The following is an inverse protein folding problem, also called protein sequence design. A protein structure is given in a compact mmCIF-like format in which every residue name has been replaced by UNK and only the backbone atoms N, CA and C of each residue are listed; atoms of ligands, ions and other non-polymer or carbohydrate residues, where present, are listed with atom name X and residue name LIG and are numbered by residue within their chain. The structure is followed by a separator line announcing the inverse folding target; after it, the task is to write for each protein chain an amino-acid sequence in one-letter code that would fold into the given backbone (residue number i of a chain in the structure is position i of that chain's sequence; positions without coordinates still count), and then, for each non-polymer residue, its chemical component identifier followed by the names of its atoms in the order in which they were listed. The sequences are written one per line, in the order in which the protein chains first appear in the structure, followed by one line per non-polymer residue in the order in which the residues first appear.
data_IF_766730141141
#
_entry.id   IF_766730141141
#
_cell.length_a   1.000
_cell.length_b   1.000
_cell.length_c   1.000
_cell.angle_alpha   90.00
_cell.angle_beta   90.00
_cell.angle_gamma   90.00
#
_symmetry.space_group_name_H-M   'P 1'
#
loop_
_entity.id
_entity.type
_entity.pdbx_description
1 polymer ?
#
# COMPACT_ATOMS: atom_id res chain seq x y z
N UNK A 1 -21.24 8.61 -18.29
CA UNK A 1 -20.18 7.69 -18.19
C UNK A 1 -19.27 7.46 -17.07
N UNK A 2 -19.88 7.87 -15.58
CA UNK A 2 -18.99 7.14 -14.79
C UNK A 2 -19.74 5.55 -13.82
N UNK A 3 -20.94 5.32 -14.38
CA UNK A 3 -21.43 4.26 -13.93
C UNK A 3 -20.46 3.02 -14.63
N UNK A 4 -20.51 3.09 -15.80
CA UNK A 4 -19.77 1.94 -16.78
C UNK A 4 -18.19 1.72 -16.10
N UNK A 5 -17.34 2.35 -15.04
CA UNK A 5 -15.99 2.65 -14.57
C UNK A 5 -16.51 1.89 -13.44
N UNK A 6 -17.06 1.81 -12.64
CA UNK A 6 -18.09 1.28 -11.07
C UNK A 6 -18.08 -0.21 -11.18
N UNK A 7 -18.65 -0.66 -12.60
CA UNK A 7 -19.53 -1.59 -12.88
C UNK A 7 -17.88 -2.87 -13.08
N UNK A 8 -17.11 -2.03 -13.82
CA UNK A 8 -15.41 -2.84 -14.20
C UNK A 8 -14.52 -3.12 -13.05
N UNK A 9 -14.92 -2.46 -12.17
CA UNK A 9 -14.26 -2.76 -10.44
C UNK A 9 -14.88 -3.70 -10.21
N UNK A 10 -16.40 -3.39 -9.73
CA UNK A 10 -16.57 -4.88 -9.15
C UNK A 10 -17.03 -5.67 -9.79
N UNK A 11 -16.74 -5.94 -10.95
CA UNK A 11 -16.93 -7.50 -11.68
C UNK A 11 -15.39 -7.52 -11.63
N UNK A 12 -13.98 -6.81 -11.52
CA UNK A 12 -12.58 -7.70 -11.24
C UNK A 12 -12.73 -8.37 -9.23
N UNK A 13 -13.49 -7.13 -8.68
CA UNK A 13 -13.69 -7.89 -7.64
C UNK A 13 -14.59 -9.26 -7.19
N UNK A 14 -16.00 -8.78 -7.89
CA UNK A 14 -16.19 -10.81 -7.78
C UNK A 14 -15.18 -11.60 -8.10
N UNK A 15 -14.88 -11.57 -9.38
CA UNK A 15 -13.78 -12.33 -9.98
C UNK A 15 -12.73 -13.37 -9.41
N UNK A 16 -11.97 -12.10 -8.33
CA UNK A 16 -10.86 -11.68 -7.23
C UNK A 16 -11.99 -12.74 -6.22
N UNK A 17 -12.77 -12.28 -5.53
CA UNK A 17 -13.06 -13.57 -4.28
C UNK A 17 -14.03 -14.63 -4.91
N UNK A 18 -14.36 -14.98 -5.66
CA UNK A 18 -14.61 -16.32 -6.73
C UNK A 18 -13.41 -16.92 -6.76
N UNK A 19 -12.15 -16.61 -7.06
CA UNK A 19 -10.68 -17.63 -7.04
C UNK A 19 -10.44 -17.90 -5.87
N UNK A 20 -10.34 -16.54 -4.81
CA UNK A 20 -10.18 -17.07 -3.63
C UNK A 20 -11.19 -18.06 -2.55
N UNK A 21 -12.52 -17.81 -3.00
CA UNK A 21 -13.21 -19.31 -2.70
C UNK A 21 -12.99 -20.26 -3.37
N UNK A 22 -12.73 -20.33 -4.63
CA UNK A 22 -12.72 -21.44 -5.55
C UNK A 22 -11.26 -22.20 -4.89
N UNK A 23 -10.18 -21.44 -4.86
CA UNK A 23 -8.99 -21.80 -4.48
C UNK A 23 -9.51 -22.83 -3.27
N UNK A 24 -9.83 -22.19 -2.17
CA UNK A 24 -10.53 -22.98 -1.43
C UNK A 24 -11.22 -23.92 -0.82
N UNK A 25 -11.95 -24.37 -1.61
CA UNK A 25 -12.76 -25.57 -2.52
C UNK A 25 -11.69 -26.27 -2.71
N UNK A 26 -10.56 -26.46 -3.85
CA UNK A 26 -9.77 -27.63 -4.24
C UNK A 26 -8.43 -27.17 -2.96
N UNK A 27 -8.96 -27.27 -1.78
CA UNK A 27 -7.88 -27.21 -0.76
C UNK A 27 -6.09 -26.93 -0.80
N UNK A 28 -6.03 -25.84 -2.33
CA UNK A 28 -4.76 -25.51 -1.93
C UNK A 28 -4.90 -23.64 -2.20
N UNK A 29 -5.34 -23.36 -1.01
CA UNK A 29 -5.45 -21.91 -0.42
C UNK A 29 -4.47 -20.82 -0.66
N UNK A 30 -3.25 -20.98 -0.84
CA UNK A 30 -2.28 -20.01 -1.30
C UNK A 30 -2.21 -19.99 -2.31
N UNK A 31 -2.93 -20.61 -3.72
CA UNK A 31 -2.75 -20.62 -5.19
C UNK A 31 -3.98 -19.40 -5.39
N UNK A 32 -5.10 -19.52 -4.61
CA UNK A 32 -6.11 -18.49 -5.21
C UNK A 32 -5.64 -17.14 -5.01
N UNK A 33 -4.97 -16.50 -3.50
CA UNK A 33 -4.28 -15.43 -3.69
C UNK A 33 -3.23 -14.83 -4.92
N UNK A 34 -2.32 -15.90 -5.17
CA UNK A 34 -1.56 -15.70 -6.16
C UNK A 34 -2.33 -15.60 -7.78
N UNK A 35 -3.39 -15.91 -7.78
CA UNK A 35 -4.35 -15.73 -8.95
C UNK A 35 -5.00 -14.96 -9.07
N UNK A 36 -5.57 -14.53 -7.90
CA UNK A 36 -6.15 -13.48 -8.18
C UNK A 36 -5.26 -11.86 -8.34
N UNK A 37 -4.18 -11.99 -7.72
CA UNK A 37 -3.06 -11.09 -7.81
C UNK A 37 -2.19 -10.90 -9.12
N UNK A 38 -2.27 -11.90 -9.82
CA UNK A 38 -1.80 -11.97 -11.57
C UNK A 38 -3.06 -11.55 -12.18
N UNK A 39 -3.96 -11.82 -12.08
CA UNK A 39 -5.37 -11.43 -13.02
C UNK A 39 -5.56 -9.67 -12.79
N UNK A 40 -5.24 -9.70 -11.26
CA UNK A 40 -5.63 -7.77 -11.14
C UNK A 40 -4.76 -7.46 -11.88
N UNK A 41 -2.94 -8.11 -11.91
CA UNK A 41 -1.84 -7.27 -12.53
C UNK A 41 -2.88 -7.11 -13.78
N UNK A 42 -3.07 -8.04 -14.89
CA UNK A 42 -3.45 -7.66 -16.16
C UNK A 42 -4.59 -7.23 -16.31
N UNK A 43 -5.57 -7.14 -15.75
CA UNK A 43 -6.74 -5.97 -15.91
C UNK A 43 -6.13 -4.73 -15.53
N UNK A 44 -5.38 -4.63 -14.39
CA UNK A 44 -4.67 -2.84 -14.66
C UNK A 44 -3.85 -2.60 -15.86
N UNK A 45 -3.17 -3.68 -16.25
CA UNK A 45 -2.13 -3.56 -17.54
C UNK A 45 -3.63 -3.24 -19.05
N UNK A 46 -4.16 -3.99 -18.84
CA UNK A 46 -5.43 -3.68 -20.11
C UNK A 46 -6.03 -2.39 -19.84
N UNK A 47 -6.08 -1.95 -18.79
CA UNK A 47 -6.64 -0.90 -18.32
C UNK A 47 -6.59 0.74 -18.51
N UNK A 48 -4.84 0.13 -18.35
CA UNK A 48 -3.80 1.60 -18.56
C UNK A 48 -3.60 1.52 -20.39
N UNK A 49 -3.84 0.44 -21.00
CA UNK A 49 -3.52 0.53 -22.39
C UNK A 49 -4.51 1.28 -23.17
N UNK A 50 -6.24 1.18 -22.58
CA UNK A 50 -7.18 1.85 -23.31
C UNK A 50 -7.46 2.84 -22.59
N UNK A 51 -7.20 3.65 -21.82
CA UNK A 51 -7.66 4.78 -20.86
C UNK A 51 -6.31 5.53 -20.34
N UNK A 52 -5.41 5.51 -20.38
CA UNK A 52 -4.32 6.43 -19.61
C UNK A 52 -5.01 7.29 -18.74
N UNK A 53 -5.75 8.77 -19.24
CA UNK A 53 -6.38 9.81 -17.66
C UNK A 53 -7.15 9.29 -16.86
N UNK A 54 -7.87 8.42 -17.26
CA UNK A 54 -9.31 8.01 -16.76
C UNK A 54 -8.94 6.96 -15.28
N UNK A 55 -7.83 5.87 -15.48
CA UNK A 55 -6.96 5.14 -14.34
C UNK A 55 -6.91 5.90 -12.85
N UNK A 56 -6.30 6.77 -13.33
CA UNK A 56 -5.84 7.79 -12.41
C UNK A 56 -6.63 8.18 -11.26
N UNK A 57 -7.91 8.62 -11.78
CA UNK A 57 -9.16 8.53 -11.08
C UNK A 57 -9.95 7.86 -10.57
N UNK A 58 -9.49 6.44 -10.43
CA UNK A 58 -10.12 5.33 -10.16
C UNK A 58 -9.01 4.95 -9.12
N UNK A 59 -7.94 4.95 -9.46
CA UNK A 59 -6.75 4.49 -8.29
C UNK A 59 -6.91 5.47 -7.46
N UNK A 60 -7.36 6.45 -7.31
CA UNK A 60 -7.37 8.02 -6.36
C UNK A 60 -8.91 7.01 -5.45
N UNK A 61 -9.55 6.92 -5.71
CA UNK A 61 -11.33 6.19 -5.39
C UNK A 61 -10.66 4.99 -4.53
N UNK A 62 -10.41 3.80 -5.13
CA UNK A 62 -9.61 3.27 -4.94
C UNK A 62 -8.75 3.09 -3.36
N UNK A 63 -8.00 3.75 -3.14
CA UNK A 63 -6.94 4.23 -2.43
C UNK A 63 -7.72 4.72 -0.87
N UNK A 64 -8.48 5.43 -1.45
CA UNK A 64 -9.57 6.21 -0.32
C UNK A 64 -10.29 5.11 0.32
N UNK A 65 -10.83 4.28 -0.38
CA UNK A 65 -12.31 2.95 -0.57
C UNK A 65 -10.76 2.52 0.77
N UNK A 66 -9.51 1.57 0.32
CA UNK A 66 -8.99 0.99 1.30
C UNK A 66 -8.21 1.35 2.09
N UNK A 67 -8.35 3.08 2.51
CA UNK A 67 -7.57 3.60 3.64
C UNK A 67 -8.73 3.48 4.83
N UNK A 68 -10.22 3.78 4.09
CA UNK A 68 -11.18 3.57 5.42
C UNK A 68 -11.65 2.80 5.85
N UNK A 69 -11.84 1.57 4.71
CA UNK A 69 -12.09 0.31 4.77
C UNK A 69 -11.33 -1.41 5.28
N UNK A 70 -10.25 -1.10 4.35
CA UNK A 70 -9.65 -2.26 4.78
C UNK A 70 -8.55 -2.25 5.47
N UNK A 71 -7.53 -1.36 5.62
CA UNK A 71 -6.75 -0.84 6.82
C UNK A 71 -7.80 -1.19 8.63
N UNK A 72 -8.66 -0.40 8.51
CA UNK A 72 -9.36 -0.84 9.84
C UNK A 72 -9.77 -2.21 10.31
N UNK A 73 -10.48 -2.86 8.73
CA UNK A 73 -11.05 -4.73 8.95
C UNK A 73 -9.54 -4.92 9.20
N UNK A 74 -8.28 -4.64 8.65
CA UNK A 74 -7.57 -6.01 8.99
C UNK A 74 -7.07 -5.94 10.45
N UNK A 75 -7.18 -4.42 11.09
CA UNK A 75 -6.88 -4.54 12.18
C UNK A 75 -7.36 -5.25 13.22
N UNK A 76 -8.82 -5.14 12.81
CA UNK A 76 -9.88 -5.88 14.15
C UNK A 76 -9.55 -7.12 13.33
N UNK A 77 -9.47 -7.81 12.38
CA UNK A 77 -9.86 -9.11 11.86
C UNK A 77 -8.47 -9.96 12.88
N UNK A 78 -7.27 -8.86 12.96
CA UNK A 78 -5.79 -9.85 13.79
C UNK A 78 -6.21 -9.36 15.30
N UNK A 79 -6.71 -8.23 15.65
CA UNK A 79 -7.09 -7.72 16.89
C UNK A 79 -8.36 -9.29 17.73
N UNK A 80 -9.05 -9.54 16.53
CA UNK A 80 -10.13 -10.58 16.92
C UNK A 80 -9.54 -12.07 17.01
N UNK A 81 -8.25 -12.40 16.44
CA UNK A 81 -7.52 -13.86 16.56
C UNK A 81 -6.70 -13.62 17.44
N UNK A 82 -6.39 -12.47 17.99
CA UNK A 82 -5.28 -12.18 19.07
C UNK A 82 -5.85 -12.31 20.99
N UNK A 83 -6.45 -13.70 21.28
CA UNK A 83 -6.91 -13.93 22.20
C UNK A 83 -6.38 -13.56 23.48
N UNK A 84 -5.81 -13.32 24.16
CA UNK A 84 -4.96 -12.66 25.12
C UNK A 84 -5.37 -13.80 26.52
N UNK A 85 -6.57 -14.03 26.51
CA UNK A 85 -6.82 -14.99 27.99
C UNK A 85 -5.98 -16.85 27.24
N UNK A 86 -5.80 -16.97 26.16
CA UNK A 86 -5.45 -18.29 26.06
C UNK A 86 -4.14 -18.48 25.30
N UNK A 87 -3.02 -17.02 25.40
CA UNK A 87 -1.95 -17.14 25.17
C UNK A 87 -1.11 -17.31 26.33
N UNK A 88 -0.50 -18.93 25.96
CA UNK A 88 0.61 -19.37 26.35
C UNK A 88 1.97 -19.06 25.92
N UNK A 89 2.43 -18.62 27.21
CA UNK A 89 3.91 -17.85 26.82
C UNK A 89 4.70 -18.70 25.60
N UNK A 90 4.25 -20.02 25.04
CA UNK A 90 5.13 -20.95 24.26
C UNK A 90 4.91 -20.40 23.13
N UNK A 91 3.44 -20.08 22.94
CA UNK A 91 2.99 -20.05 21.19
C UNK A 91 3.49 -18.07 20.57
N UNK A 92 3.44 -17.47 22.19
CA UNK A 92 4.05 -16.23 21.98
C UNK A 92 5.69 -16.14 21.13
N UNK A 93 6.44 -16.90 22.16
CA UNK A 93 7.58 -17.17 21.48
C UNK A 93 7.30 -17.60 20.25
N UNK A 94 6.96 -18.58 19.94
CA UNK A 94 7.20 -19.32 18.39
C UNK A 94 6.23 -18.87 17.62
N UNK A 95 5.87 -17.76 17.69
CA UNK A 95 4.76 -16.58 16.81
C UNK A 95 6.57 -15.75 16.97
N UNK A 96 7.18 -15.22 17.56
CA UNK A 96 8.00 -13.96 17.57
C UNK A 96 9.35 -14.93 16.73
N UNK A 97 9.56 -16.65 16.99
CA UNK A 97 10.12 -16.86 15.97
C UNK A 97 10.12 -17.37 14.94
N UNK A 98 8.97 -17.48 14.15
CA UNK A 98 8.62 -17.15 12.85
C UNK A 98 8.25 -16.26 12.15
N UNK A 99 8.33 -14.71 13.28
CA UNK A 99 8.27 -13.57 12.57
C UNK A 99 9.56 -13.27 12.28
N UNK A 100 10.82 -13.57 13.11
CA UNK A 100 12.12 -13.55 13.37
C UNK A 100 12.80 -14.43 11.78
N UNK A 101 12.04 -15.36 11.56
CA UNK A 101 12.64 -16.40 10.21
C UNK A 101 12.05 -15.85 8.92
N UNK A 102 10.55 -15.06 9.06
CA UNK A 102 10.37 -14.00 7.95
C UNK A 102 11.25 -13.08 7.71
N UNK A 103 11.60 -12.30 8.70
CA UNK A 103 12.35 -11.37 8.50
C UNK A 103 13.48 -11.52 7.89
N UNK A 104 14.41 -12.54 8.44
CA UNK A 104 15.91 -13.13 7.54
C UNK A 104 15.20 -13.14 6.02
N UNK A 105 14.41 -14.18 5.87
CA UNK A 105 13.92 -14.67 4.64
C UNK A 105 13.88 -13.49 3.61
N UNK A 106 13.26 -12.41 3.93
CA UNK A 106 13.42 -10.88 3.38
C UNK A 106 13.92 -10.33 3.13
N UNK A 107 15.28 -10.58 3.80
CA UNK A 107 16.72 -9.80 3.55
C UNK A 107 17.50 -10.79 2.47
N UNK A 108 17.58 -12.17 3.03
CA UNK A 108 18.18 -12.88 2.01
C UNK A 108 17.58 -12.77 0.43
N UNK A 109 16.30 -12.50 0.37
CA UNK A 109 15.97 -12.32 -1.55
C UNK A 109 15.95 -10.87 -1.73
N UNK A 110 16.12 -10.27 -0.82
CA UNK A 110 16.85 -8.65 -1.18
C UNK A 110 18.29 -8.75 -1.39
N UNK A 111 18.84 -9.73 -0.53
CA UNK A 111 20.12 -9.88 -1.17
C UNK A 111 20.37 -10.08 -2.78
N UNK A 112 19.67 -11.38 -2.89
CA UNK A 112 20.05 -12.14 -4.01
C UNK A 112 19.31 -11.24 -4.99
N UNK A 113 18.06 -10.41 -5.26
CA UNK A 113 17.62 -9.75 -6.68
C UNK A 113 18.86 -8.93 -6.60
N UNK A 114 19.65 -8.26 -5.12
CA UNK A 114 20.05 -7.04 -5.45
C UNK A 114 21.67 -7.34 -6.31
N UNK A 115 22.09 -9.18 -6.23
CA UNK A 115 23.29 -9.84 -6.76
C UNK A 115 22.98 -9.55 -8.37
N UNK A 116 21.27 -9.47 -9.19
CA UNK A 116 21.01 -9.52 -10.38
C UNK A 116 21.41 -8.35 -10.74
N UNK A 117 21.92 -6.76 -10.02
CA UNK A 117 22.08 -5.90 -9.98
C UNK A 117 23.48 -5.72 -10.81
N UNK A 118 24.33 -6.21 -10.15
CA UNK A 118 25.68 -6.60 -10.61
C UNK A 118 26.26 -5.40 -9.94
N UNK A 119 25.88 -4.75 -8.69
CA UNK A 119 26.89 -3.98 -7.59
C UNK A 119 27.57 -4.09 -6.85
N UNK A 120 28.43 -3.41 -5.91
CA UNK A 120 29.08 -3.85 -5.27
C UNK A 120 28.50 -4.68 -3.31
N UNK A 121 29.15 -5.41 -2.81
CA UNK A 121 28.64 -6.07 -1.11
C UNK A 121 28.17 -4.80 -0.94
N UNK A 122 28.90 -3.75 -0.78
CA UNK A 122 28.81 -2.71 0.03
C UNK A 122 26.81 -1.67 -0.66
N UNK A 123 27.07 -1.91 -2.06
CA UNK A 123 25.59 -1.38 -2.05
C UNK A 123 24.26 -1.84 -2.16
N UNK A 124 24.45 -3.12 -2.27
CA UNK A 124 23.93 -4.53 -2.22
C UNK A 124 22.95 -4.53 -0.78
N UNK A 125 24.17 -4.69 -0.14
CA UNK A 125 23.44 -4.42 1.48
C UNK A 125 22.63 -3.09 1.98
N UNK A 126 23.22 -1.75 1.37
CA UNK A 126 22.15 -0.19 1.16
C UNK A 126 20.99 -0.64 0.39
N UNK A 127 20.80 -1.04 -0.75
CA UNK A 127 19.37 -1.65 -1.25
C UNK A 127 18.62 -2.27 -0.60
N UNK A 128 19.46 -3.22 0.30
CA UNK A 128 18.25 -4.07 0.65
C UNK A 128 17.75 -3.66 2.03
N UNK A 129 18.88 -2.92 2.89
CA UNK A 129 18.09 -1.94 4.28
C UNK A 129 17.27 -0.87 4.07
N UNK A 130 17.18 -0.29 2.34
CA UNK A 130 16.67 1.01 2.08
C UNK A 130 14.93 0.39 1.79
N UNK A 131 14.74 -0.83 0.73
CA UNK A 131 14.19 -1.51 1.49
C UNK A 131 13.21 -2.04 2.14
N UNK A 132 13.96 -2.24 3.31
CA UNK A 132 13.65 -2.88 4.77
C UNK A 132 12.98 -1.50 4.94
N UNK A 133 13.70 -0.16 4.92
CA UNK A 133 12.88 1.52 5.75
C UNK A 133 12.12 2.05 4.09
N UNK A 134 11.49 1.04 3.53
CA UNK A 134 10.70 1.87 2.67
C UNK A 134 8.90 2.07 3.10
N UNK A 135 9.00 1.46 4.09
CA UNK A 135 7.85 2.14 4.80
C UNK A 135 8.15 3.26 6.27
N UNK A 136 9.05 3.46 6.49
CA UNK A 136 9.64 4.73 7.19
C UNK A 136 9.68 6.23 6.52
N UNK A 137 10.20 5.67 5.27
CA UNK A 137 10.37 6.92 4.46
C UNK A 137 9.17 8.10 3.59
N UNK A 138 8.53 6.91 3.71
CA UNK A 138 6.50 7.10 3.55
C UNK A 138 6.14 8.15 4.37
N UNK A 139 6.07 8.10 5.72
CA UNK A 139 5.54 8.52 6.69
C UNK A 139 6.47 10.02 6.82
N UNK A 140 7.54 10.24 6.68
CA UNK A 140 7.79 11.07 6.77
C UNK A 140 7.95 12.09 5.41
N UNK A 141 8.14 12.00 4.34
CA UNK A 141 7.67 12.43 3.43
C UNK A 141 6.44 12.78 2.67
N UNK A 142 5.41 11.91 3.38
CA UNK A 142 4.05 12.94 3.31
C UNK A 142 3.81 13.57 4.75
N UNK A 143 4.08 13.51 5.29
CA UNK A 143 4.37 14.78 6.61
C UNK A 143 4.98 15.99 5.99
N UNK A 144 6.06 15.70 5.37
CA UNK A 144 7.11 17.24 4.76
C UNK A 144 5.96 17.56 3.47
N UNK A 145 5.90 16.47 2.66
CA UNK A 145 4.72 17.27 1.60
C UNK A 145 3.46 18.59 1.94
N UNK A 146 3.20 17.68 2.68
CA UNK A 146 1.75 18.53 3.42
C UNK A 146 2.16 19.68 4.53
N UNK A 147 3.21 19.63 5.07
CA UNK A 147 3.95 21.04 6.04
C UNK A 147 4.47 22.20 5.05
N UNK A 148 4.90 21.29 4.02
CA UNK A 148 5.65 22.40 2.66
C UNK A 148 4.41 23.30 1.82
N UNK A 149 3.18 22.60 1.55
CA UNK A 149 2.00 22.70 1.12
C UNK A 149 0.94 23.76 1.61
N UNK A 150 1.19 23.52 3.36
CA UNK A 150 0.59 24.56 4.13
C UNK A 150 1.24 25.93 4.38
N UNK A 151 2.76 25.33 4.16
CA UNK A 151 3.45 27.02 4.30
C UNK A 151 3.80 28.04 3.35
N UNK A 152 3.27 26.85 1.93
CA UNK A 152 2.94 27.86 0.74
C UNK A 152 1.63 28.40 0.53
N UNK A 153 0.67 28.24 1.32
CA UNK A 153 -0.57 28.50 1.44
C UNK A 153 -0.40 29.42 2.22
N UNK A 154 0.10 29.66 3.44
CA UNK A 154 0.51 30.61 4.31
C UNK A 154 1.10 31.88 3.82
N UNK A 155 2.00 31.50 3.28
CA UNK A 155 2.52 32.58 2.59
C UNK A 155 2.62 33.38 1.20
N UNK A 156 0.92 32.70 0.52
CA UNK A 156 -0.01 33.63 -0.54
C UNK A 156 -1.05 33.77 0.27
N UNK A 157 -1.41 33.76 1.79
CA UNK A 157 -2.18 34.58 2.13
C UNK A 157 -1.88 35.64 2.81
N UNK A 158 -0.48 35.41 3.27
CA UNK A 158 0.22 37.09 4.21
C UNK A 158 0.07 38.18 2.74
N UNK A 159 0.97 37.55 1.36
CA UNK A 159 0.69 38.07 0.08
C UNK A 159 -0.24 39.23 0.13
N UNK A 160 -1.54 38.22 0.46
CA UNK A 160 -2.91 38.84 -0.31
C UNK A 160 -3.23 39.91 1.01
N UNK A 161 -2.86 39.67 2.21
CA UNK A 161 -3.27 40.54 3.46
C UNK A 161 -2.20 42.18 3.50
N UNK A 162 -1.42 41.77 2.42
CA UNK A 162 -0.76 43.43 2.25
C UNK A 162 -0.74 43.76 1.07
N UNK A 163 -1.52 42.99 0.12
CA UNK A 163 -1.76 43.76 -1.03
C UNK A 163 -2.95 44.59 -0.47
N UNK A 164 -4.14 43.77 0.31
CA UNK A 164 -5.48 44.37 0.91
C UNK A 164 -4.76 45.60 1.63
N UNK A 165 -4.10 45.67 2.91
CA UNK A 165 -3.60 46.49 3.21
C UNK A 165 -3.09 48.17 2.28
N UNK A 166 -2.66 47.96 1.37
CA UNK A 166 -1.76 48.66 0.43
C UNK A 166 -3.38 49.31 -0.10
N UNK A 167 -4.18 48.47 -0.46
CA UNK A 167 -5.54 48.88 -1.18
C UNK A 167 -6.33 50.07 -0.22
N UNK A 168 -6.50 49.59 1.04
CA UNK A 168 -7.70 50.59 1.95
C UNK A 168 -6.51 51.41 3.00
N UNK A 169 -5.58 51.20 2.73
CA UNK A 169 -4.56 52.41 3.16
C UNK A 169 -4.33 53.84 2.60
N UNK A 170 -4.89 53.55 1.20
CA UNK A 170 -5.45 55.04 0.26
C UNK A 170 -6.69 56.23 0.06
#
# INVERSE_FOLDING_TARGET
MYHTHFIRTVMLLSVSLALLFGSRAINCQSAGVFATTVLTIIALSRWRIDNRCKAEKEEEVFALLFELFSMPVMFALIGYDFEIAKLEMKMVLEGFAIAGIGMLIRLIFAFLLSFCAGLTLAEQALISVVLLSKATIQVSSHSVSKASYNHAISSRELENFDKLRLVVGT
#
